data_IF_074751303382
#
_entry.id   IF_074751303382
#
_cell.length_a   1.000
_cell.length_b   1.000
_cell.length_c   1.000
_cell.angle_alpha   90.00
_cell.angle_beta   90.00
_cell.angle_gamma   90.00
#
_symmetry.space_group_name_H-M   'P 1'
#
loop_
_entity.id
_entity.type
_entity.pdbx_description
1 polymer ?
#
# COMPACT_ATOMS: atom_id res chain seq x y z
N UNK A 1 -1.19 -13.79 12.29
CA UNK A 1 -1.58 -12.57 11.84
C UNK A 1 -1.40 -11.66 10.32
N UNK A 2 -2.90 -11.43 9.84
CA UNK A 2 -3.06 -11.24 8.12
C UNK A 2 -2.96 -10.17 8.19
N UNK A 3 -2.03 -9.13 7.89
CA UNK A 3 -1.98 -7.80 7.39
C UNK A 3 -3.45 -7.40 6.21
N UNK A 4 -3.34 -8.52 5.85
CA UNK A 4 -4.59 -7.88 4.44
C UNK A 4 -4.84 -9.66 3.92
N UNK A 5 -6.41 -9.86 3.59
CA UNK A 5 -6.67 -11.05 3.19
C UNK A 5 -8.10 -10.98 2.20
N UNK A 6 -8.16 -11.45 1.31
CA UNK A 6 -9.18 -11.03 0.31
C UNK A 6 -10.13 -12.76 0.42
N UNK A 7 -11.65 -12.60 1.25
CA UNK A 7 -12.52 -13.46 0.45
C UNK A 7 -13.50 -13.27 -0.42
N UNK A 8 -13.89 -14.38 -0.78
CA UNK A 8 -14.87 -14.42 -1.91
C UNK A 8 -16.36 -14.89 -1.03
N UNK A 9 -17.41 -14.35 -0.80
CA UNK A 9 -18.49 -14.31 -1.19
C UNK A 9 -19.85 -14.97 -1.45
N UNK A 10 -20.81 -15.60 -0.84
CA UNK A 10 -21.41 -16.59 -1.33
C UNK A 10 -21.94 -15.90 -2.43
N UNK A 11 -22.56 -14.28 -2.66
CA UNK A 11 -23.03 -13.39 -3.63
C UNK A 11 -21.51 -13.09 -4.88
N UNK A 12 -20.76 -13.61 -4.75
CA UNK A 12 -19.66 -13.68 -5.78
C UNK A 12 -18.54 -12.57 -5.47
N UNK A 13 -18.78 -11.73 -4.94
CA UNK A 13 -18.17 -10.53 -4.50
C UNK A 13 -16.98 -10.82 -3.84
N UNK A 14 -15.83 -10.08 -4.17
CA UNK A 14 -14.78 -10.04 -3.07
C UNK A 14 -14.74 -8.78 -1.84
N UNK A 15 -14.22 -9.69 -1.21
CA UNK A 15 -14.22 -8.71 0.20
C UNK A 15 -12.76 -8.58 0.70
N UNK A 16 -12.55 -7.19 1.18
CA UNK A 16 -10.87 -6.63 1.43
C UNK A 16 -11.12 -6.45 2.77
N UNK A 17 -10.25 -7.34 3.42
CA UNK A 17 -9.97 -7.08 4.87
C UNK A 17 -8.52 -6.88 5.01
N UNK A 18 -8.07 -5.71 6.24
CA UNK A 18 -7.24 -5.07 6.59
C UNK A 18 -6.88 -4.92 7.84
N UNK A 19 -5.57 -5.27 8.29
CA UNK A 19 -5.39 -5.06 9.73
C UNK A 19 -5.15 -2.83 9.88
N UNK A 20 -6.16 -2.42 10.77
CA UNK A 20 -6.07 -1.20 11.34
C UNK A 20 -4.98 -0.54 11.50
N UNK A 21 -3.91 -1.45 12.08
CA UNK A 21 -2.32 -0.66 12.10
C UNK A 21 -1.56 -0.77 10.90
N UNK A 22 -2.10 -1.44 9.90
CA UNK A 22 -1.03 -1.14 8.52
C UNK A 22 -1.90 0.15 8.19
N UNK A 23 -2.90 0.67 8.43
CA UNK A 23 -3.07 2.10 7.57
C UNK A 23 -2.14 3.08 7.42
N UNK A 24 -1.81 3.79 6.35
CA UNK A 24 -1.24 4.09 5.83
C UNK A 24 -2.06 6.02 5.95
N UNK A 25 -3.35 5.91 5.63
CA UNK A 25 -4.06 6.88 5.28
C UNK A 25 -5.50 6.77 5.45
N UNK A 26 -6.63 7.26 6.31
CA UNK A 26 -6.21 8.01 7.15
C UNK A 26 -5.25 7.97 8.41
N UNK A 27 -4.61 8.74 8.95
CA UNK A 27 -3.62 9.08 9.98
C UNK A 27 -4.73 7.94 11.15
N UNK A 28 -4.17 6.96 12.12
CA UNK A 28 -4.97 6.41 13.19
C UNK A 28 -4.73 6.85 14.47
N UNK A 29 -4.96 7.52 15.24
CA UNK A 29 -6.19 7.50 15.28
C UNK A 29 -7.20 8.97 14.82
N UNK A 30 -7.25 9.26 14.20
CA UNK A 30 -7.76 10.32 13.83
C UNK A 30 -9.34 9.59 14.23
N UNK A 31 -10.34 11.14 14.26
CA UNK A 31 -11.92 11.47 14.60
C UNK A 31 -12.47 10.45 12.71
N UNK A 32 -11.77 10.14 11.75
CA UNK A 32 -12.07 9.37 10.93
C UNK A 32 -11.63 8.01 10.43
N UNK A 33 -12.46 6.94 10.53
CA UNK A 33 -12.51 5.61 10.24
C UNK A 33 -11.75 5.64 9.20
N UNK A 34 -12.37 6.37 7.88
CA UNK A 34 -11.63 6.44 6.40
C UNK A 34 -12.27 7.89 5.94
N UNK A 35 -11.88 7.74 4.26
CA UNK A 35 -12.21 8.74 3.57
C UNK A 35 -13.27 8.38 2.17
N UNK A 36 -13.39 9.60 1.57
CA UNK A 36 -14.23 9.19 0.30
C UNK A 36 -13.13 8.49 -0.67
N UNK A 37 -13.46 8.10 -1.91
CA UNK A 37 -12.95 7.47 -2.70
C UNK A 37 -11.64 8.54 -3.52
N UNK A 38 -12.63 9.74 -3.87
CA UNK A 38 -11.75 10.81 -4.34
C UNK A 38 -10.05 11.02 -3.67
N UNK A 39 -10.87 11.08 -2.52
CA UNK A 39 -9.41 11.54 -1.23
C UNK A 39 -8.66 10.27 -1.49
N UNK A 40 -9.09 9.40 -1.19
CA UNK A 40 -8.13 7.94 -1.27
C UNK A 40 -7.53 7.97 -2.31
N UNK A 41 -7.83 8.16 -3.28
CA UNK A 41 -7.21 8.35 -5.11
C UNK A 41 -6.30 9.20 -4.79
N UNK A 42 -6.20 10.39 -4.71
CA UNK A 42 -5.58 11.21 -4.31
C UNK A 42 -4.38 11.28 -3.37
N UNK A 43 -4.72 10.62 -2.23
CA UNK A 43 -3.36 10.19 -0.85
C UNK A 43 -2.62 8.86 -1.41
N UNK A 44 -3.39 7.73 -2.49
CA UNK A 44 -3.02 6.61 -2.60
C UNK A 44 -1.54 7.72 -4.04
N UNK A 45 -1.67 8.07 -4.77
CA UNK A 45 -1.04 8.75 -5.74
C UNK A 45 -0.51 9.69 -5.01
N UNK A 46 -0.46 10.53 -3.70
CA UNK A 46 0.39 11.40 -3.56
C UNK A 46 1.54 10.34 -2.78
N UNK A 47 0.91 9.43 -1.99
CA UNK A 47 2.00 8.37 -1.68
C UNK A 47 3.02 7.40 -2.18
N UNK A 48 2.78 7.46 -3.90
CA UNK A 48 3.54 6.81 -4.81
C UNK A 48 3.18 5.47 -4.88
N UNK A 49 1.63 5.13 -4.33
CA UNK A 49 1.34 3.90 -4.76
C UNK A 49 0.41 3.92 -5.95
N UNK A 50 0.11 2.62 -6.59
CA UNK A 50 -0.23 2.50 -7.88
C UNK A 50 -2.17 2.91 -7.42
N UNK A 51 -2.90 3.52 -7.80
CA UNK A 51 -3.82 3.86 -8.04
C UNK A 51 -5.02 2.42 -8.81
N UNK A 52 -5.73 1.91 -8.20
CA UNK A 52 -6.39 0.82 -7.91
C UNK A 52 -7.58 1.17 -7.62
N UNK A 53 -8.49 1.02 -8.19
CA UNK A 53 -10.08 1.57 -7.59
C UNK A 53 -10.45 0.33 -7.16
N UNK A 54 -11.37 -0.20 -6.13
CA UNK A 54 -11.66 -1.54 -5.43
C UNK A 54 -12.61 -1.74 -6.40
N UNK A 55 -12.51 -3.12 -6.98
CA UNK A 55 -13.51 -3.96 -7.36
C UNK A 55 -14.68 -4.81 -6.68
N UNK A 56 -15.24 -5.04 -6.64
CA UNK A 56 -16.30 -6.22 -5.84
C UNK A 56 -16.00 -7.01 -7.00
N UNK A 57 -16.59 -6.95 -7.96
CA UNK A 57 -16.59 -8.32 -8.69
C UNK A 57 -15.58 -9.29 -9.50
N UNK A 58 -14.32 -8.23 -9.50
CA UNK A 58 -12.89 -9.15 -9.53
C UNK A 58 -12.13 -9.43 -8.40
N UNK A 59 -10.56 -10.11 -8.34
CA UNK A 59 -9.57 -10.26 -6.96
C UNK A 59 -9.50 -8.76 -7.49
N UNK A 60 -8.84 -8.25 -7.29
CA UNK A 60 -8.26 -6.58 -7.47
C UNK A 60 -7.50 -6.06 -6.04
N UNK A 61 -6.27 -6.84 -6.21
CA UNK A 61 -5.32 -6.36 -4.95
C UNK A 61 -4.74 -5.00 -5.01
N UNK A 62 -5.53 -4.23 -4.48
CA UNK A 62 -5.65 -2.85 -4.20
C UNK A 62 -5.19 -2.25 -2.77
N UNK A 63 -4.31 -1.26 -2.81
CA UNK A 63 -4.06 -0.12 -1.51
C UNK A 63 -5.05 0.27 -1.10
N UNK A 64 -6.20 0.80 -2.02
CA UNK A 64 -7.51 1.19 -2.02
C UNK A 64 -8.61 0.65 -1.02
N UNK A 65 -9.02 0.31 0.03
CA UNK A 65 -9.33 -0.88 0.63
C UNK A 65 -10.52 -0.33 1.12
N UNK A 66 -11.53 -0.69 1.07
CA UNK A 66 -13.34 -0.18 1.81
C UNK A 66 -13.45 -0.17 3.11
N UNK A 67 -13.49 0.55 4.12
CA UNK A 67 -13.97 0.33 5.67
C UNK A 67 -14.57 -0.82 5.84
N UNK A 68 -14.54 -1.30 6.69
CA UNK A 68 -15.77 -2.26 7.25
C UNK A 68 -17.01 -1.84 8.14
N UNK A 69 -18.09 -1.67 8.10
CA UNK A 69 -18.72 -3.02 6.80
C UNK A 69 -19.01 -2.47 5.78
N UNK A 70 -18.55 -3.19 4.72
CA UNK A 70 -18.92 -2.95 3.10
C UNK A 70 -19.85 -2.05 2.35
N UNK A 71 -20.04 -1.65 1.78
CA UNK A 71 -20.73 -0.31 1.51
C UNK A 71 -20.73 1.03 2.38
N UNK A 72 -19.83 0.72 3.43
CA UNK A 72 -19.86 2.30 3.75
C UNK A 72 -19.20 3.49 3.01
N UNK A 73 -18.62 3.67 1.77
CA UNK A 73 -18.62 4.35 0.74
C UNK A 73 -17.30 5.09 1.77
N UNK A 74 -16.24 4.54 2.61
CA UNK A 74 -15.14 5.23 3.39
C UNK A 74 -14.35 4.03 2.56
N UNK A 75 -12.85 4.87 2.52
CA UNK A 75 -11.90 3.74 1.99
C UNK A 75 -10.68 4.68 3.20
N UNK A 76 -9.63 3.40 2.97
CA UNK A 76 -8.24 3.58 4.03
C UNK A 76 -6.96 3.18 2.67
N UNK A 77 -6.01 3.89 3.04
CA UNK A 77 -4.77 3.74 2.46
C UNK A 77 -4.37 2.71 2.89
N UNK A 78 -3.69 1.19 2.61
CA UNK A 78 -2.66 0.57 3.15
C UNK A 78 -1.76 0.07 2.04
N UNK A 79 -0.69 -0.39 2.33
CA UNK A 79 0.77 -0.38 1.82
C UNK A 79 0.60 -1.30 0.75
N UNK A 80 0.94 -1.50 -0.35
CA UNK A 80 0.36 -1.78 -1.71
C UNK A 80 0.52 -4.03 -1.64
N UNK A 81 -0.67 -4.27 -1.49
CA UNK A 81 -1.07 -5.70 -1.55
C UNK A 81 -0.79 -6.62 -2.83
N UNK A 82 -0.46 -5.96 -3.81
CA UNK A 82 0.63 -6.46 -5.14
C UNK A 82 1.35 -7.34 -4.61
N UNK A 83 2.63 -7.01 -4.26
CA UNK A 83 3.72 -7.32 -3.56
C UNK A 83 3.14 -8.76 -3.27
N UNK A 84 2.77 -8.73 -1.77
CA UNK A 84 2.11 -10.27 -0.96
C UNK A 84 1.41 -10.95 -1.84
N UNK A 85 0.64 -10.48 -2.69
CA UNK A 85 -0.26 -11.49 -3.33
C UNK A 85 0.72 -11.91 -4.74
N UNK A 86 1.47 -11.16 -5.76
CA UNK A 86 1.88 -11.89 -6.30
C UNK A 86 3.31 -12.57 -5.86
N UNK A 87 3.89 -12.64 -4.64
CA UNK A 87 4.95 -13.76 -3.94
C UNK A 87 3.66 -15.15 -3.02
N UNK A 88 2.77 -14.91 -2.59
CA UNK A 88 1.83 -15.57 -2.82
C UNK A 88 1.28 -16.78 -3.57
N UNK A 89 1.24 -15.87 -5.24
CA UNK A 89 0.44 -16.67 -6.35
C UNK A 89 2.15 -17.16 -6.62
N UNK A 90 2.93 -16.63 -6.57
CA UNK A 90 4.24 -17.50 -7.09
C UNK A 90 4.69 -18.94 -6.25
N UNK A 91 4.35 -18.34 -4.95
CA UNK A 91 4.77 -19.72 -3.89
C UNK A 91 3.70 -20.81 -4.91
N UNK A 92 2.21 -20.54 -4.40
CA UNK A 92 1.34 -21.41 -5.47
C UNK A 92 1.85 -22.04 -6.23
N UNK A 93 2.31 -21.40 -7.40
CA UNK A 93 2.60 -22.13 -8.58
C UNK A 93 3.62 -23.08 -8.57
N UNK A 94 4.45 -23.36 -7.38
CA UNK A 94 5.31 -24.35 -7.31
C UNK A 94 4.62 -25.45 -6.63
N UNK A 95 3.44 -25.62 -6.55
CA UNK A 95 2.74 -26.63 -5.51
C UNK A 95 2.03 -26.94 -7.02
N UNK A 96 2.10 -28.21 -6.69
CA UNK A 96 1.25 -29.06 -7.49
C UNK A 96 2.16 -29.84 -9.00
N UNK A 97 3.00 -29.39 -9.63
CA UNK A 97 3.89 -29.76 -10.78
C UNK A 97 4.70 -29.30 -11.30
N UNK A 98 5.57 -30.05 -11.69
CA UNK A 98 7.37 -30.52 -12.14
C UNK A 98 7.92 -29.78 -13.28
N UNK A 99 8.61 -29.13 -13.88
CA UNK A 99 9.03 -28.81 -15.18
C UNK A 99 8.93 -29.56 -15.80
N UNK A 100 7.65 -30.82 -15.79
CA UNK A 100 7.59 -31.97 -17.38
C UNK A 100 6.34 -31.74 -17.04
N UNK A 101 5.17 -30.96 -16.48
CA UNK A 101 3.83 -31.16 -16.29
C UNK A 101 3.18 -32.10 -15.15
N UNK A 102 4.01 -32.96 -14.11
CA UNK A 102 3.62 -34.10 -13.99
C UNK A 102 3.72 -33.69 -12.47
N UNK A 103 2.27 -34.45 -11.67
CA UNK A 103 2.01 -34.01 -10.11
C UNK A 103 3.61 -34.19 -9.27
N UNK A 104 4.20 -33.26 -8.37
CA UNK A 104 5.64 -33.28 -7.51
C UNK A 104 4.74 -34.35 -6.21
N UNK A 105 6.38 -34.91 -6.19
CA UNK A 105 6.11 -35.66 -4.93
C UNK A 105 5.46 -35.11 -3.26
N UNK A 106 5.00 -35.01 -3.02
CA UNK A 106 4.87 -34.65 -1.31
C UNK A 106 5.91 -35.84 -0.33
N UNK A 107 6.97 -34.18 -0.19
CA UNK A 107 7.88 -35.34 1.13
C UNK A 107 7.42 -36.20 2.29
N UNK A 108 8.25 -36.45 2.18
CA UNK A 108 7.67 -37.54 3.46
C UNK A 108 8.42 -37.79 4.47
N UNK A 109 9.42 -35.85 4.72
CA UNK A 109 9.77 -36.05 5.37
C UNK A 109 9.06 -34.33 6.34
N UNK A 110 8.61 -33.77 5.72
CA UNK A 110 8.39 -32.18 5.79
C UNK A 110 6.86 -32.79 4.97
N UNK A 111 6.25 -31.32 5.86
CA UNK A 111 5.22 -30.51 5.00
C UNK A 111 5.52 -30.35 3.71
N UNK A 112 5.51 -30.05 3.09
CA UNK A 112 5.57 -29.63 1.75
C UNK A 112 5.60 -30.54 0.36
N UNK A 113 6.12 -29.92 -0.95
CA UNK A 113 6.82 -30.66 -1.95
C UNK A 113 7.92 -30.74 -2.10
N UNK A 114 8.09 -31.60 -2.67
CA UNK A 114 9.80 -31.99 -3.46
C UNK A 114 10.36 -31.14 -4.03
N UNK A 115 10.82 -30.00 -4.79
CA UNK A 115 10.96 -29.07 -4.95
C UNK A 115 12.62 -29.07 -6.36
N UNK A 116 12.61 -28.91 -7.48
CA UNK A 116 14.04 -29.13 -7.99
C UNK A 116 15.06 -27.67 -7.75
N UNK A 117 16.06 -28.31 -7.58
CA UNK A 117 16.97 -26.91 -7.50
C UNK A 117 16.99 -25.82 -8.40
N UNK A 118 16.81 -26.16 -9.74
CA UNK A 118 16.22 -25.30 -11.08
C UNK A 118 14.97 -24.59 -10.41
N UNK A 119 13.66 -25.21 -10.00
CA UNK A 119 12.95 -24.78 -9.74
C UNK A 119 12.90 -23.66 -8.53
N UNK A 120 13.58 -23.98 -7.47
CA UNK A 120 14.03 -22.93 -6.19
C UNK A 120 14.80 -22.20 -6.61
N UNK A 121 15.89 -21.94 -7.62
CA UNK A 121 16.51 -21.18 -7.71
C UNK A 121 15.48 -19.74 -8.84
N UNK A 122 14.70 -20.52 -9.74
CA UNK A 122 13.26 -19.28 -10.75
C UNK A 122 12.90 -18.51 -9.38
N UNK A 123 11.70 -19.74 -8.49
CA UNK A 123 11.13 -18.66 -7.49
C UNK A 123 11.97 -17.85 -6.50
N UNK A 124 12.74 -18.26 -5.66
CA UNK A 124 13.92 -17.25 -5.58
C UNK A 124 14.44 -16.16 -5.68
N UNK A 125 14.66 -16.26 -6.98
CA UNK A 125 14.50 -14.84 -8.42
C UNK A 125 13.40 -13.93 -8.17
N UNK A 126 12.31 -15.03 -8.30
CA UNK A 126 11.27 -14.27 -8.42
C UNK A 126 10.72 -13.46 -6.99
N UNK A 127 10.73 -14.07 -5.89
CA UNK A 127 10.86 -13.72 -4.59
C UNK A 127 11.41 -12.22 -4.18
N UNK A 128 13.17 -12.38 -4.31
CA UNK A 128 13.53 -11.31 -4.20
C UNK A 128 13.62 -10.05 -5.42
N UNK A 129 13.04 -10.22 -6.43
CA UNK A 129 12.38 -9.44 -7.36
C UNK A 129 11.36 -8.49 -6.86
N UNK A 130 10.56 -9.22 -6.01
CA UNK A 130 9.38 -8.59 -5.20
C UNK A 130 9.85 -8.26 -4.07
N UNK A 131 10.94 -8.42 -3.42
CA UNK A 131 11.42 -8.02 -2.12
C UNK A 131 12.04 -6.54 -2.58
N UNK A 132 12.48 -6.34 -3.81
CA UNK A 132 13.60 -5.18 -4.21
C UNK A 132 11.96 -4.29 -4.24
N UNK A 133 10.82 -4.55 -4.93
CA UNK A 133 9.87 -3.87 -5.23
C UNK A 133 9.16 -3.07 -3.84
N UNK A 134 9.00 -3.70 -2.67
CA UNK A 134 9.02 -3.35 -1.54
C UNK A 134 9.74 -2.42 -1.02
N UNK A 135 10.81 -2.55 -1.36
CA UNK A 135 11.98 -1.82 -0.69
C UNK A 135 12.30 -0.45 -1.17
N UNK A 136 11.53 -0.24 -2.76
CA UNK A 136 11.35 0.43 -3.39
C UNK A 136 10.14 1.80 -3.32
N UNK A 137 9.03 0.44 -3.05
CA UNK A 137 7.97 1.42 -2.53
C UNK A 137 7.93 2.51 -0.87
N UNK A 138 8.81 1.53 0.00
CA UNK A 138 9.42 2.21 1.04
C UNK A 138 9.96 3.29 0.97
N UNK A 139 11.13 3.65 0.14
CA UNK A 139 11.87 4.61 -0.57
C UNK A 139 11.12 5.47 -1.58
N UNK A 140 10.22 4.98 -2.22
CA UNK A 140 9.21 6.44 -2.75
C UNK A 140 8.92 7.30 -1.32
N UNK A 141 8.06 6.58 -0.52
CA UNK A 141 6.78 7.04 0.38
C UNK A 141 7.95 7.91 1.77
N UNK A 142 9.25 7.19 1.77
CA UNK A 142 10.04 8.42 2.68
C UNK A 142 11.03 9.31 1.79
N UNK A 143 11.10 9.23 0.15
CA UNK A 143 11.36 10.63 -0.27
C UNK A 143 9.93 11.39 -0.22
N UNK A 144 8.71 11.32 -0.55
CA UNK A 144 7.79 11.92 -0.66
C UNK A 144 7.36 12.97 0.36
N UNK A 145 7.66 11.90 1.60
CA UNK A 145 7.63 12.56 3.01
C UNK A 145 8.50 13.10 3.38
N UNK A 146 9.97 13.41 2.53
CA UNK A 146 10.68 14.16 2.93
C UNK A 146 10.28 15.40 2.17
N UNK A 147 10.15 15.30 1.03
CA UNK A 147 9.64 16.64 0.01
C UNK A 147 8.32 17.53 0.50
N UNK A 148 7.70 16.44 1.11
CA UNK A 148 6.32 17.41 1.98
C UNK A 148 7.04 18.35 3.41
N UNK A 149 7.59 17.62 4.25
CA UNK A 149 8.34 18.31 5.20
C UNK A 149 8.89 19.69 4.68
N UNK A 150 9.68 19.50 3.29
CA UNK A 150 10.82 20.69 3.14
C UNK A 150 9.98 21.98 2.65
N UNK A 151 8.64 21.46 1.63
CA UNK A 151 8.01 21.90 1.57
C UNK A 151 7.29 23.00 2.49
N UNK A 152 6.55 22.19 3.69
CA UNK A 152 6.08 22.77 4.68
C UNK A 152 7.32 23.70 5.34
N UNK A 153 8.27 23.65 5.70
CA UNK A 153 8.75 24.75 5.94
C UNK A 153 9.17 25.41 5.08
N UNK A 154 9.24 25.54 4.11
CA UNK A 154 9.39 26.75 2.68
C UNK A 154 8.04 27.36 3.30
N UNK A 155 6.64 27.18 3.03
CA UNK A 155 5.58 27.57 2.89
C UNK A 155 5.68 28.36 4.72
N UNK A 156 6.19 28.32 5.71
CA UNK A 156 5.99 28.84 7.23
C UNK A 156 7.09 29.85 7.11
N UNK A 157 8.08 29.45 6.53
CA UNK A 157 9.50 30.46 5.91
C UNK A 157 8.77 32.28 5.33
N UNK A 158 8.59 31.73 4.37
CA UNK A 158 7.18 32.58 3.50
C UNK A 158 6.87 33.23 4.30
N UNK A 159 5.54 32.46 4.63
CA UNK A 159 4.35 33.38 5.57
C UNK A 159 4.57 34.09 6.76
N UNK A 160 6.40 33.83 7.42
CA UNK A 160 6.93 34.41 8.38
C UNK A 160 7.60 35.90 8.05
N UNK A 161 8.46 35.41 7.14
CA UNK A 161 8.91 37.09 5.86
C UNK A 161 7.85 37.79 5.55
N UNK A 162 6.71 37.03 4.95
CA UNK A 162 5.97 38.19 5.03
C UNK A 162 4.52 38.75 5.93
N UNK A 163 4.43 37.92 6.94
CA UNK A 163 4.29 38.79 8.78
C UNK A 163 5.42 39.95 8.88
N UNK A 164 6.38 39.80 8.70
CA UNK A 164 7.69 40.87 9.09
C UNK A 164 7.24 42.34 8.15
N UNK A 165 7.55 41.64 6.80
CA UNK A 165 7.49 42.94 5.66
C UNK A 165 6.22 43.79 5.96
N UNK A 166 4.62 43.12 6.39
CA UNK A 166 3.52 43.83 6.57
C UNK A 166 3.59 44.54 7.51
N UNK A 167 4.15 44.36 8.69
CA UNK A 167 4.82 44.25 10.03
C UNK A 167 5.24 45.85 9.85
N UNK A 168 6.57 45.72 9.43
CA UNK A 168 7.49 46.62 9.25
C UNK A 168 6.66 47.88 8.21
N UNK A 169 6.58 47.41 7.17
CA UNK A 169 5.62 48.72 6.50
C UNK A 169 4.52 49.09 6.73
N UNK A 170 3.90 48.73 7.99
CA UNK A 170 3.04 49.23 8.64
C UNK A 170 3.49 50.16 9.92
N UNK A 171 4.69 49.85 10.23
CA UNK A 171 5.41 50.52 11.08
C UNK A 171 5.61 52.02 10.64
N UNK A 172 6.16 52.09 9.32
CA UNK A 172 7.07 52.80 8.63
C UNK A 172 5.53 54.11 8.14
N UNK A 173 4.30 53.27 7.94
CA UNK A 173 3.08 53.99 7.90
C UNK A 173 2.82 55.15 8.73
N UNK A 174 2.91 54.44 10.17
CA UNK A 174 2.27 54.64 11.56
C UNK A 174 3.46 56.02 12.35
N UNK A 175 4.60 56.08 11.87
CA UNK A 175 5.37 56.93 12.15
C UNK A 175 5.42 58.61 11.40
N UNK A 176 4.76 59.27 12.02
CA UNK A 176 5.94 60.18 13.41
C UNK A 176 7.32 59.21 14.04
#
# INVERSE_FOLDING_TARGET
MHFYYIDKYPNGDFHYHYNPDYVLYPPAPADKIGVPLEEAEKWCAALGLPVIPPDPKHRTPSPIVEVEPQGSGLYVIIPNPQIIDSMSQSSDSMVHRDDKGKEKNISKEFTGYEISTAEYQAWLAGYNGQAENMKTDVQVITTKYSTANSTYDTIIKLLSSTITALFDSAKDYLRF
#
